data_IF_596223272639
#
_entry.id   IF_596223272639
#
_cell.length_a   1.000
_cell.length_b   1.000
_cell.length_c   1.000
_cell.angle_alpha   90.00
_cell.angle_beta   90.00
_cell.angle_gamma   90.00
#
_symmetry.space_group_name_H-M   'P 1'
#
loop_
_entity.id
_entity.type
_entity.pdbx_description
1 polymer ?
#
# COMPACT_ATOMS: atom_id res chain seq x y z
N UNK A 1 2.17 -36.35 -5.75
CA UNK A 1 2.95 -36.13 -6.71
C UNK A 1 2.64 -35.13 -7.42
N UNK A 2 1.41 -35.29 -7.49
CA UNK A 2 0.30 -34.58 -9.33
C UNK A 2 0.34 -32.98 -8.72
N UNK A 3 0.62 -32.46 -7.40
CA UNK A 3 0.82 -31.58 -7.15
C UNK A 3 2.09 -30.28 -7.37
N UNK A 4 2.62 -31.66 -7.83
CA UNK A 4 4.33 -31.10 -7.60
C UNK A 4 4.86 -31.47 -9.02
N UNK A 5 3.94 -31.76 -10.16
CA UNK A 5 4.07 -31.81 -11.71
C UNK A 5 5.17 -30.70 -11.83
N UNK A 6 5.69 -30.68 -13.02
CA UNK A 6 6.35 -29.87 -13.93
C UNK A 6 6.32 -30.09 -15.55
N UNK A 7 6.40 -31.78 -15.66
CA UNK A 7 5.85 -32.19 -17.15
C UNK A 7 5.98 -33.60 -17.03
N UNK A 8 6.19 -34.34 -18.02
CA UNK A 8 6.29 -35.81 -18.25
C UNK A 8 6.91 -36.08 -19.47
N UNK A 9 7.41 -37.23 -19.18
CA UNK A 9 7.57 -37.87 -20.97
C UNK A 9 7.19 -38.95 -21.06
N UNK A 10 6.72 -38.82 -22.28
CA UNK A 10 5.78 -39.76 -23.18
C UNK A 10 6.76 -41.17 -24.00
N UNK A 11 6.99 -41.97 -24.14
CA UNK A 11 7.29 -43.12 -24.81
C UNK A 11 9.36 -42.29 -24.78
N UNK A 12 9.78 -41.89 -23.93
CA UNK A 12 11.08 -41.08 -23.67
C UNK A 12 11.59 -39.84 -24.28
N UNK A 13 10.31 -39.37 -24.89
CA UNK A 13 10.41 -37.96 -25.33
C UNK A 13 9.38 -37.27 -24.44
N UNK A 14 9.95 -35.48 -24.77
CA UNK A 14 8.79 -34.36 -23.74
C UNK A 14 7.56 -34.40 -24.19
N UNK A 15 6.51 -34.18 -23.73
CA UNK A 15 5.32 -34.34 -24.37
C UNK A 15 4.64 -32.81 -24.14
N UNK A 16 3.87 -32.09 -24.66
CA UNK A 16 3.35 -30.64 -23.81
C UNK A 16 2.21 -31.62 -22.62
N UNK A 17 1.40 -30.15 -22.27
CA UNK A 17 0.53 -31.00 -20.66
C UNK A 17 -0.68 -31.21 -21.41
N UNK A 18 -1.01 -30.90 -22.45
CA UNK A 18 -2.47 -31.43 -23.22
C UNK A 18 -2.47 -32.62 -24.23
N UNK A 19 -1.28 -33.20 -24.02
CA UNK A 19 -0.69 -34.34 -24.64
C UNK A 19 -1.86 -35.62 -24.49
N UNK A 20 -2.92 -35.89 -25.64
CA UNK A 20 -3.73 -36.98 -25.29
C UNK A 20 -3.16 -38.33 -25.24
N UNK A 21 -3.21 -39.17 -23.94
CA UNK A 21 -2.55 -40.17 -24.04
C UNK A 21 -3.27 -41.30 -24.81
N UNK A 22 -2.54 -42.44 -24.91
CA UNK A 22 -2.57 -44.02 -25.86
C UNK A 22 -2.94 -44.73 -25.23
N UNK A 23 -3.93 -45.97 -24.96
CA UNK A 23 -3.46 -47.14 -24.70
C UNK A 23 -2.22 -47.74 -25.39
N UNK A 24 -0.93 -48.35 -24.74
CA UNK A 24 0.42 -48.56 -24.87
C UNK A 24 1.16 -47.47 -24.28
N UNK A 25 0.80 -46.72 -24.06
CA UNK A 25 1.74 -45.14 -23.85
C UNK A 25 2.66 -45.45 -22.71
N UNK A 26 3.96 -45.39 -22.84
CA UNK A 26 4.79 -45.12 -21.48
C UNK A 26 4.90 -43.78 -21.04
N UNK A 27 4.38 -43.60 -19.99
CA UNK A 27 4.91 -42.04 -19.11
C UNK A 27 5.54 -41.55 -17.91
N UNK A 28 6.45 -41.25 -18.01
CA UNK A 28 7.46 -41.09 -16.63
C UNK A 28 6.97 -39.43 -16.53
N UNK A 29 6.96 -39.30 -15.03
CA UNK A 29 6.45 -37.91 -14.58
C UNK A 29 7.55 -37.12 -14.03
N UNK A 30 7.75 -35.95 -14.24
CA UNK A 30 8.46 -35.16 -13.75
C UNK A 30 8.13 -34.14 -12.95
N UNK A 31 8.44 -34.40 -11.62
CA UNK A 31 8.35 -33.41 -10.26
C UNK A 31 9.55 -32.72 -9.97
N UNK A 32 8.65 -31.84 -9.17
CA UNK A 32 9.94 -30.56 -8.56
C UNK A 32 8.80 -30.36 -7.08
N UNK A 33 10.36 -30.47 -6.05
CA UNK A 33 9.36 -29.97 -4.83
C UNK A 33 8.88 -28.75 -4.51
N UNK A 34 9.54 -27.27 -5.81
CA UNK A 34 9.12 -26.03 -5.52
C UNK A 34 7.95 -25.90 -6.52
N UNK A 35 7.31 -26.85 -7.32
CA UNK A 35 6.32 -26.99 -8.36
C UNK A 35 5.04 -27.25 -7.03
N UNK A 36 3.98 -26.20 -7.67
CA UNK A 36 2.47 -26.15 -6.99
C UNK A 36 1.57 -25.91 -7.81
N UNK A 37 0.32 -26.48 -7.88
CA UNK A 37 -0.41 -26.07 -8.18
C UNK A 37 -0.73 -24.34 -8.88
N UNK A 38 -1.08 -24.30 -9.98
CA UNK A 38 -1.53 -22.90 -10.72
C UNK A 38 -3.20 -23.06 -10.77
N UNK A 39 -3.53 -21.88 -11.05
CA UNK A 39 -5.17 -21.86 -12.03
C UNK A 39 -5.17 -22.58 -13.32
N UNK A 40 -4.05 -22.33 -13.98
CA UNK A 40 -4.33 -22.91 -15.61
C UNK A 40 -4.21 -24.32 -15.15
N UNK A 41 -4.09 -24.83 -14.35
CA UNK A 41 -4.11 -26.44 -14.15
C UNK A 41 -5.29 -26.98 -14.29
N UNK A 42 -6.30 -26.56 -13.88
CA UNK A 42 -7.40 -26.56 -13.42
C UNK A 42 -8.35 -26.79 -15.54
N UNK A 43 -7.42 -25.91 -16.25
CA UNK A 43 -7.91 -25.80 -17.73
C UNK A 43 -7.74 -27.36 -18.59
N UNK A 44 -6.23 -27.77 -17.94
CA UNK A 44 -5.77 -29.17 -18.41
C UNK A 44 -6.24 -30.26 -17.96
N UNK A 45 -6.66 -30.33 -16.61
CA UNK A 45 -7.28 -30.92 -15.85
C UNK A 45 -8.52 -31.75 -16.62
N UNK A 46 -8.54 -33.03 -17.15
CA UNK A 46 -9.65 -33.44 -17.70
C UNK A 46 -10.25 -34.74 -16.45
N UNK A 47 -9.81 -35.34 -15.77
CA UNK A 47 -10.47 -36.26 -15.32
C UNK A 47 -10.92 -35.71 -13.74
N UNK A 48 -12.20 -36.12 -13.46
CA UNK A 48 -12.92 -35.32 -12.11
C UNK A 48 -12.15 -35.50 -11.04
N UNK A 49 -11.44 -36.63 -10.80
CA UNK A 49 -10.56 -36.44 -9.76
C UNK A 49 -9.25 -35.75 -9.66
N UNK A 50 -8.87 -35.43 -10.54
CA UNK A 50 -7.62 -34.09 -10.90
C UNK A 50 -8.22 -33.37 -10.41
N UNK A 51 -9.42 -32.49 -11.51
CA UNK A 51 -10.24 -31.64 -10.81
C UNK A 51 -10.47 -31.29 -9.44
N UNK A 52 -10.95 -32.33 -8.52
CA UNK A 52 -11.60 -31.96 -7.73
C UNK A 52 -10.23 -31.90 -6.49
N UNK A 53 -9.34 -32.57 -7.01
CA UNK A 53 -8.49 -32.30 -5.68
C UNK A 53 -7.76 -30.88 -6.26
N UNK A 54 -7.28 -30.36 -7.29
CA UNK A 54 -7.01 -29.33 -7.24
C UNK A 54 -8.36 -27.92 -6.69
N UNK A 55 -9.16 -28.30 -7.07
CA UNK A 55 -10.28 -27.60 -6.08
C UNK A 55 -10.15 -27.25 -4.88
N UNK A 56 -9.82 -28.33 -3.73
CA UNK A 56 -9.67 -29.01 -2.78
C UNK A 56 -8.02 -28.26 -2.35
N UNK A 57 -7.12 -28.30 -3.01
CA UNK A 57 -6.24 -27.97 -2.90
C UNK A 57 -6.31 -26.10 -3.00
N UNK A 58 -6.44 -25.65 -3.95
CA UNK A 58 -7.07 -24.03 -3.94
C UNK A 58 -7.80 -23.83 -2.79
N UNK A 59 -8.80 -23.94 -2.48
CA UNK A 59 -9.98 -24.01 -1.19
C UNK A 59 -8.91 -24.02 -0.15
N UNK A 60 -8.32 -24.78 0.45
CA UNK A 60 -7.33 -24.70 1.26
C UNK A 60 -6.08 -23.94 1.62
N UNK A 61 -5.29 -23.19 -0.12
CA UNK A 61 -4.42 -22.26 0.01
C UNK A 61 -5.19 -20.67 -0.07
N UNK A 62 -6.48 -21.17 -0.25
CA UNK A 62 -7.02 -19.47 0.11
C UNK A 62 -7.71 -19.47 1.67
N UNK A 63 -8.27 -20.53 1.89
CA UNK A 63 -8.26 -20.39 3.22
C UNK A 63 -7.39 -19.89 3.99
N UNK A 64 -5.76 -20.43 3.90
CA UNK A 64 -4.95 -19.85 4.61
C UNK A 64 -4.43 -18.78 4.19
N UNK A 65 -4.68 -18.07 3.41
CA UNK A 65 -4.26 -16.61 2.34
C UNK A 65 -5.43 -15.59 3.32
N UNK A 66 -7.27 -16.14 3.54
CA UNK A 66 -7.47 -15.44 4.11
C UNK A 66 -7.27 -14.95 6.07
N UNK A 67 -6.95 -16.32 6.17
CA UNK A 67 -6.11 -16.32 7.51
C UNK A 67 -5.33 -15.81 8.08
N UNK A 68 -3.97 -15.54 7.32
CA UNK A 68 -2.82 -14.28 7.46
C UNK A 68 -3.49 -13.12 7.40
N UNK A 69 -4.17 -12.58 5.79
CA UNK A 69 -4.90 -11.23 5.74
C UNK A 69 -5.89 -10.83 7.13
N UNK A 70 -6.66 -11.64 8.03
CA UNK A 70 -7.50 -11.44 9.05
C UNK A 70 -6.15 -11.40 10.26
N UNK A 71 -5.10 -11.94 10.20
CA UNK A 71 -4.31 -11.63 11.37
C UNK A 71 -3.56 -10.04 11.28
N UNK A 72 -2.90 -10.27 10.14
CA UNK A 72 -2.58 -9.03 9.14
C UNK A 72 -3.24 -7.49 9.73
N UNK A 73 -4.72 -7.91 9.59
CA UNK A 73 -6.14 -6.75 9.55
C UNK A 73 -6.02 -6.37 10.89
N UNK A 74 -6.00 -7.83 12.07
CA UNK A 74 -6.08 -7.04 13.01
C UNK A 74 -5.55 -6.70 13.86
N UNK A 75 -4.17 -7.04 14.03
CA UNK A 75 -3.00 -6.07 14.24
C UNK A 75 -2.97 -4.65 14.07
N UNK A 76 -3.26 -4.52 12.46
CA UNK A 76 -3.35 -2.65 12.32
C UNK A 76 -4.56 -2.04 12.97
N UNK A 77 -5.96 -3.01 13.06
CA UNK A 77 -6.72 -2.56 13.91
C UNK A 77 -6.41 -2.05 15.33
N UNK A 78 -5.75 -3.06 16.07
CA UNK A 78 -5.37 -3.14 17.49
C UNK A 78 -4.21 -1.79 17.01
N UNK A 79 -3.16 -1.44 16.70
CA UNK A 79 -2.33 -0.56 16.83
C UNK A 79 -2.82 1.14 16.53
N UNK A 80 -3.63 1.16 15.87
CA UNK A 80 -4.71 2.24 15.44
C UNK A 80 -5.85 2.31 16.25
N UNK A 81 -5.91 1.34 17.41
CA UNK A 81 -7.01 1.34 18.83
C UNK A 81 -8.83 1.66 18.07
N UNK A 82 -8.71 1.14 16.92
CA UNK A 82 -10.00 0.92 15.70
C UNK A 82 -10.37 0.25 16.29
N UNK A 83 -12.25 0.46 16.65
CA UNK A 83 -12.87 -0.95 17.18
C UNK A 83 -14.10 -1.00 15.75
N UNK A 84 -14.09 -2.01 15.32
CA UNK A 84 -14.81 -2.14 14.18
C UNK A 84 -15.37 -3.34 14.18
N UNK A 85 -16.73 -3.92 13.66
CA UNK A 85 -16.95 -5.30 13.84
C UNK A 85 -17.24 -5.75 12.23
N UNK A 86 -18.05 -6.37 11.73
CA UNK A 86 -17.56 -7.29 10.78
C UNK A 86 -18.74 -6.35 10.05
N UNK A 87 -19.93 -6.14 10.72
CA UNK A 87 -21.04 -5.51 9.42
C UNK A 87 -20.80 -4.19 9.23
N UNK A 88 -19.83 -3.15 10.26
CA UNK A 88 -19.22 -2.08 9.92
C UNK A 88 -18.56 -2.12 8.63
N UNK A 89 -17.24 -3.40 8.96
CA UNK A 89 -16.52 -3.53 7.51
C UNK A 89 -17.07 -3.38 6.56
N UNK A 90 -17.79 -4.60 6.34
CA UNK A 90 -18.85 -4.64 5.08
C UNK A 90 -19.56 -3.32 4.25
N UNK A 91 -19.83 -2.57 5.15
CA UNK A 91 -20.30 -1.36 4.88
C UNK A 91 -19.21 -0.23 3.84
N UNK A 92 -17.84 -0.59 4.47
CA UNK A 92 -16.13 0.12 3.68
C UNK A 92 -16.12 -0.79 2.76
N UNK A 93 -16.11 -2.03 2.86
CA UNK A 93 -15.74 -3.01 1.51
C UNK A 93 -16.35 -2.43 0.00
N UNK A 94 -18.10 -2.43 0.59
CA UNK A 94 -19.02 -1.65 -0.71
C UNK A 94 -18.47 -0.87 -1.72
N UNK A 95 -17.24 0.28 -1.13
CA UNK A 95 -16.55 1.75 -1.52
C UNK A 95 -15.72 1.02 -2.56
N UNK A 96 -15.29 -0.03 -2.34
CA UNK A 96 -13.59 -0.82 -3.01
C UNK A 96 -14.76 -2.07 -3.74
N UNK A 97 -15.73 -2.17 -3.85
CA UNK A 97 -16.12 -3.50 -4.95
C UNK A 97 -15.99 -4.41 -4.23
N UNK A 98 -16.24 -5.23 -3.17
CA UNK A 98 -15.40 -6.38 -2.18
C UNK A 98 -16.49 -6.37 -1.68
N UNK A 99 -17.27 -7.71 -1.94
CA UNK A 99 -18.59 -8.44 -1.16
C UNK A 99 -18.11 -9.37 -0.18
N UNK A 100 -17.17 -9.85 -0.22
CA UNK A 100 -17.24 -10.57 1.18
C UNK A 100 -16.18 -10.10 1.88
N UNK A 101 -16.01 -10.24 3.35
CA UNK A 101 -15.17 -10.22 4.21
C UNK A 101 -13.75 -11.15 3.87
N UNK A 102 -14.17 -12.35 3.53
CA UNK A 102 -12.89 -13.16 3.36
C UNK A 102 -12.32 -13.42 1.74
N UNK A 103 -12.44 -12.16 1.12
CA UNK A 103 -12.14 -12.09 -0.17
C UNK A 103 -11.31 -10.62 0.17
N UNK A 104 -11.67 -9.93 0.81
CA UNK A 104 -11.16 -8.64 1.33
C UNK A 104 -9.63 -9.30 2.59
N UNK A 105 -9.51 -10.14 3.27
CA UNK A 105 -8.55 -10.52 4.07
C UNK A 105 -7.69 -11.61 3.25
N UNK A 106 -8.14 -12.18 2.01
CA UNK A 106 -6.75 -12.78 0.57
C UNK A 106 -6.49 -11.45 0.12
N UNK A 107 -7.09 -10.03 -0.42
CA UNK A 107 -6.56 -9.22 -0.95
C UNK A 107 -5.27 -8.70 0.24
N UNK A 108 -5.81 -8.49 0.95
CA UNK A 108 -4.64 -8.18 2.10
C UNK A 108 -3.65 -8.74 2.30
N UNK A 109 -3.78 -10.64 2.30
CA UNK A 109 -2.23 -11.07 2.43
C UNK A 109 -1.30 -11.66 1.24
N UNK A 110 -1.93 -10.88 0.05
CA UNK A 110 -1.48 -11.28 -1.46
C UNK A 110 -0.83 -9.82 -1.79
N UNK A 111 -1.12 -8.67 -0.78
CA UNK A 111 -0.99 -7.54 -1.20
C UNK A 111 -1.40 -6.66 -1.68
N UNK A 112 -2.66 -7.07 -2.42
CA UNK A 112 -3.81 -6.03 -3.37
C UNK A 112 -4.61 -5.12 -2.41
N UNK A 113 -3.96 -5.13 -1.44
CA UNK A 113 -5.18 -4.06 -0.53
C UNK A 113 -3.92 -4.03 0.85
N UNK A 114 -3.40 -2.51 0.89
CA UNK A 114 -2.68 -2.41 2.10
C UNK A 114 -3.44 -2.10 3.55
N UNK A 115 -3.25 -2.70 4.38
CA UNK A 115 -4.39 -2.80 5.22
C UNK A 115 -4.17 -1.33 6.09
N UNK A 116 -2.65 -0.60 5.98
CA UNK A 116 -2.45 0.89 6.77
C UNK A 116 -3.70 1.67 6.22
N UNK A 117 -3.81 2.26 4.64
CA UNK A 117 -4.66 2.50 4.10
C UNK A 117 -6.03 2.89 4.27
N UNK A 118 -6.26 1.23 3.97
CA UNK A 118 -7.83 0.87 4.41
C UNK A 118 -7.87 0.98 5.85
N UNK A 119 -7.15 1.14 6.73
CA UNK A 119 -7.45 1.74 8.09
C UNK A 119 -7.87 3.25 8.24
N UNK A 120 -7.13 3.85 7.29
CA UNK A 120 -6.87 5.53 7.35
C UNK A 120 -8.29 5.72 6.60
N UNK A 121 -8.74 5.33 5.88
CA UNK A 121 -9.90 5.55 4.63
C UNK A 121 -11.26 5.50 6.03
N UNK A 122 -11.04 4.13 6.78
CA UNK A 122 -12.29 4.12 7.31
C UNK A 122 -12.20 4.84 8.79
N UNK A 123 -11.39 5.10 9.19
CA UNK A 123 -10.73 6.51 10.03
C UNK A 123 -11.58 7.77 10.09
N UNK A 124 -11.48 8.14 8.14
CA UNK A 124 -11.76 9.02 7.32
C UNK A 124 -12.97 9.34 7.27
N UNK A 125 -14.00 8.16 6.80
CA UNK A 125 -15.05 7.93 6.86
C UNK A 125 -16.08 8.19 7.98
N UNK A 126 -15.54 7.52 8.99
CA UNK A 126 -16.02 7.45 10.29
C UNK A 126 -16.16 9.15 10.81
N UNK A 127 -15.00 10.08 10.39
CA UNK A 127 -15.20 11.39 11.04
C UNK A 127 -15.90 12.13 10.04
N UNK A 128 -16.36 11.89 8.76
CA UNK A 128 -17.43 12.19 8.00
C UNK A 128 -18.75 12.12 7.84
N UNK A 129 -19.08 11.13 8.59
CA UNK A 129 -20.50 10.67 9.01
C UNK A 129 -20.79 11.37 10.33
N UNK A 130 -19.77 11.61 11.41
CA UNK A 130 -20.21 12.37 12.09
C UNK A 130 -20.45 13.77 12.52
N UNK A 131 -19.80 14.50 11.48
CA UNK A 131 -19.86 16.25 10.88
C UNK A 131 -21.61 16.36 10.66
N UNK A 132 -21.95 15.39 9.68
CA UNK A 132 -23.36 14.99 9.92
C UNK A 132 -24.40 15.05 10.73
N UNK A 133 -23.92 14.90 11.81
CA UNK A 133 -25.09 14.69 12.79
C UNK A 133 -25.01 15.50 13.44
N UNK A 134 -23.94 16.44 13.84
CA UNK A 134 -24.22 17.32 14.61
C UNK A 134 -24.83 18.89 14.05
N UNK A 135 -25.60 19.08 13.97
CA UNK A 135 -26.32 19.80 13.38
C UNK A 135 -28.24 20.06 14.15
N UNK A 136 -27.94 19.78 15.42
CA UNK A 136 -28.99 20.45 16.39
C UNK A 136 -28.23 20.33 17.60
N UNK A 137 -28.29 21.96 18.23
CA UNK A 137 -28.29 22.05 19.21
C UNK A 137 -26.94 22.22 20.37
N UNK A 138 -26.54 23.34 20.55
CA UNK A 138 -25.90 23.74 21.25
C UNK A 138 -25.01 23.17 22.61
N UNK A 139 -23.67 22.99 22.77
CA UNK A 139 -23.27 23.39 24.17
C UNK A 139 -21.73 23.20 23.60
N UNK A 140 -21.30 24.85 24.09
CA UNK A 140 -19.89 25.73 23.77
C UNK A 140 -19.26 24.59 25.12
N UNK A 141 -18.63 23.39 25.13
CA UNK A 141 -16.83 22.77 25.83
C UNK A 141 -15.33 22.74 24.97
N UNK A 142 -15.02 24.08 25.52
CA UNK A 142 -13.66 24.37 25.11
C UNK A 142 -12.16 23.45 25.07
N UNK A 143 -12.45 23.11 23.65
CA UNK A 143 -10.73 22.39 23.60
C UNK A 143 -9.94 23.45 22.45
N UNK A 144 -10.40 24.86 22.61
CA UNK A 144 -9.46 26.03 21.84
C UNK A 144 -7.74 26.07 22.59
N UNK A 145 -7.22 25.68 23.38
CA UNK A 145 -5.98 25.51 23.84
C UNK A 145 -4.54 24.41 23.48
N UNK A 146 -5.25 23.76 22.18
CA UNK A 146 -3.86 23.04 21.72
C UNK A 146 -3.97 22.90 20.71
N UNK A 147 -4.37 24.13 19.30
CA UNK A 147 -4.17 24.32 18.01
C UNK A 147 -4.28 26.29 18.06
N UNK A 148 -2.99 26.80 18.25
CA UNK A 148 -3.18 28.29 17.70
C UNK A 148 -2.91 27.85 16.07
N UNK A 149 -3.58 28.33 15.66
CA UNK A 149 -3.97 29.19 13.91
C UNK A 149 -3.57 28.20 13.12
N UNK A 150 -4.85 28.01 11.99
CA UNK A 150 -5.51 28.52 11.14
C UNK A 150 -6.52 28.15 10.69
N UNK A 151 -7.40 29.55 10.62
CA UNK A 151 -9.04 30.16 10.50
C UNK A 151 -8.83 29.98 8.57
N UNK A 152 -9.76 29.31 8.15
CA UNK A 152 -10.63 29.28 6.79
C UNK A 152 -9.40 28.53 5.45
N UNK A 153 -9.90 27.60 5.05
CA UNK A 153 -10.44 27.38 3.85
C UNK A 153 -11.08 25.76 3.57
N UNK A 154 -12.99 25.72 3.92
CA UNK A 154 -13.55 24.85 3.59
C UNK A 154 -13.75 25.41 2.18
N UNK A 155 -13.45 24.70 1.43
CA UNK A 155 -14.11 24.48 -0.36
C UNK A 155 -13.13 23.42 -1.23
N UNK A 156 -14.04 22.29 -1.74
CA UNK A 156 -13.41 21.43 -2.70
C UNK A 156 -12.26 21.39 -3.58
N UNK A 157 -10.90 21.36 -3.09
CA UNK A 157 -10.12 20.33 -4.26
C UNK A 157 -9.37 19.35 -3.33
N UNK A 158 -9.27 18.24 -4.72
CA UNK A 158 -8.25 17.02 -5.24
C UNK A 158 -6.69 17.37 -4.22
N UNK A 159 -6.33 17.10 -3.65
CA UNK A 159 -4.89 17.32 -2.97
C UNK A 159 -4.80 18.53 -2.42
N UNK A 160 -4.41 18.19 -0.90
CA UNK A 160 -3.78 19.47 -0.24
C UNK A 160 -2.61 18.64 -0.11
N UNK A 161 -1.76 19.63 0.23
CA UNK A 161 -0.15 19.95 0.56
C UNK A 161 0.24 21.03 0.68
N UNK A 162 0.48 21.83 2.03
CA UNK A 162 0.93 23.40 2.69
C UNK A 162 2.23 23.24 2.96
N UNK A 163 3.41 24.01 2.89
CA UNK A 163 4.33 25.01 3.25
C UNK A 163 5.99 24.43 3.11
N UNK A 164 6.52 25.33 2.19
CA UNK A 164 7.83 25.06 2.45
C UNK A 164 8.29 26.91 2.55
N UNK A 165 9.40 26.90 3.84
CA UNK A 165 9.86 28.44 3.84
C UNK A 165 11.32 28.42 3.60
N UNK A 166 11.70 29.67 2.51
CA UNK A 166 12.99 29.83 2.39
C UNK A 166 13.23 30.98 3.08
N UNK A 167 14.66 31.28 3.39
CA UNK A 167 15.93 31.98 3.62
C UNK A 167 17.51 31.40 2.92
N UNK A 168 17.40 32.49 2.09
CA UNK A 168 18.69 32.34 1.41
C UNK A 168 19.86 33.33 1.88
N UNK A 169 19.29 33.17 2.93
CA UNK A 169 20.53 34.71 3.04
C UNK A 169 22.00 34.60 4.09
N UNK A 170 21.90 32.81 4.15
CA UNK A 170 23.43 32.51 4.94
C UNK A 170 23.71 31.28 4.30
N UNK A 171 23.48 31.09 3.15
CA UNK A 171 24.15 29.66 2.34
C UNK A 171 23.68 28.12 2.87
N UNK A 172 22.77 28.63 4.10
CA UNK A 172 21.90 27.36 4.58
C UNK A 172 20.69 27.20 3.99
N UNK A 173 20.36 26.27 3.34
CA UNK A 173 19.04 26.17 2.39
C UNK A 173 18.36 25.15 3.62
N UNK A 174 17.14 25.25 3.79
CA UNK A 174 15.90 24.98 4.67
C UNK A 174 14.38 24.98 3.71
N UNK A 175 14.88 23.31 3.63
CA UNK A 175 13.34 23.03 2.80
C UNK A 175 12.24 21.76 4.15
N UNK A 176 11.33 22.84 4.46
CA UNK A 176 10.48 22.06 5.26
C UNK A 176 9.48 21.85 4.23
N UNK A 177 8.26 20.54 4.67
CA UNK A 177 7.49 20.07 3.66
C UNK A 177 6.83 19.27 4.96
N UNK A 178 5.39 18.93 4.09
CA UNK A 178 4.26 18.14 5.10
C UNK A 178 3.30 17.56 3.55
N UNK A 179 3.54 16.13 3.75
CA UNK A 179 3.41 15.09 2.43
C UNK A 179 1.92 14.02 3.12
N UNK A 180 1.69 13.83 2.30
CA UNK A 180 0.39 12.35 2.73
C UNK A 180 1.90 11.26 2.71
N UNK A 181 1.80 10.14 3.62
CA UNK A 181 2.58 9.37 3.90
C UNK A 181 2.69 8.67 2.37
N UNK A 182 3.26 8.17 1.45
CA UNK A 182 3.47 7.32 0.52
C UNK A 182 4.83 6.85 0.65
N UNK A 183 5.05 5.66 0.38
CA UNK A 183 6.38 4.90 0.82
C UNK A 183 7.48 5.46 -0.89
N UNK A 184 6.43 5.62 -2.06
CA UNK A 184 7.03 6.04 -3.16
C UNK A 184 7.71 7.41 -2.98
N UNK A 185 7.15 8.60 -2.07
CA UNK A 185 7.46 9.57 -1.69
C UNK A 185 8.75 9.88 -0.94
N UNK A 186 9.00 8.94 0.12
CA UNK A 186 10.12 9.21 1.06
C UNK A 186 11.05 8.55 0.38
N UNK A 187 11.32 7.09 -0.48
CA UNK A 187 12.14 6.91 -1.12
C UNK A 187 13.04 7.62 -2.69
N UNK A 188 11.78 8.25 -2.99
CA UNK A 188 12.10 9.49 -4.04
C UNK A 188 13.10 10.66 -3.73
N UNK A 189 12.38 11.15 -2.16
CA UNK A 189 13.27 12.16 -1.28
C UNK A 189 14.78 11.50 -1.08
N UNK A 190 14.94 10.25 -0.61
CA UNK A 190 16.35 9.72 -0.26
C UNK A 190 17.03 9.39 -1.37
N UNK A 191 16.81 8.79 -2.76
CA UNK A 191 16.98 8.90 -3.62
C UNK A 191 17.40 10.17 -4.21
N UNK A 192 16.97 11.14 -4.27
CA UNK A 192 17.47 12.49 -4.83
C UNK A 192 18.57 13.12 -3.83
N UNK A 193 18.45 13.10 -2.62
CA UNK A 193 19.74 13.13 -1.51
C UNK A 193 20.69 12.65 -1.57
N UNK A 194 20.76 11.36 -2.30
CA UNK A 194 21.81 10.48 -2.14
C UNK A 194 22.64 11.13 -4.00
N UNK A 195 21.87 11.70 -4.67
CA UNK A 195 22.05 12.21 -5.96
C UNK A 195 23.14 12.97 -5.35
N UNK A 196 22.78 13.93 -4.70
CA UNK A 196 23.69 15.00 -4.66
C UNK A 196 24.09 15.00 -3.08
N UNK A 197 24.63 13.43 -2.75
CA UNK A 197 25.89 13.11 -1.99
C UNK A 197 27.04 14.01 -1.85
N UNK A 198 27.50 14.47 -2.87
CA UNK A 198 28.32 15.83 -3.05
C UNK A 198 28.30 17.27 -2.06
N UNK A 199 27.18 17.91 -2.04
CA UNK A 199 26.18 18.84 -0.97
C UNK A 199 26.67 18.59 0.39
N UNK A 200 27.61 19.03 1.70
CA UNK A 200 27.42 19.53 2.94
C UNK A 200 26.13 19.21 3.46
N UNK A 201 25.47 17.65 3.42
CA UNK A 201 23.88 18.02 4.17
C UNK A 201 24.84 17.98 5.74
N UNK A 202 24.19 19.41 6.20
CA UNK A 202 24.71 18.72 7.93
C UNK A 202 23.62 18.83 8.87
N UNK A 203 22.30 18.35 8.12
CA UNK A 203 21.66 18.21 8.88
C UNK A 203 19.81 17.27 8.06
N UNK A 204 19.49 15.97 8.19
CA UNK A 204 18.13 15.95 7.36
C UNK A 204 17.59 15.27 8.58
N UNK A 205 16.19 15.41 8.73
CA UNK A 205 15.47 14.72 9.72
C UNK A 205 14.29 15.00 9.32
N UNK A 206 13.17 13.79 9.42
CA UNK A 206 12.07 13.33 9.21
C UNK A 206 11.26 13.26 9.89
N UNK A 207 10.26 13.05 10.17
CA UNK A 207 9.08 12.97 11.14
C UNK A 207 7.53 12.51 10.86
N UNK A 208 7.70 11.15 10.75
CA UNK A 208 6.56 10.33 10.22
C UNK A 208 5.00 9.99 11.17
N UNK A 209 4.35 11.14 10.99
CA UNK A 209 3.25 10.86 11.58
C UNK A 209 1.67 9.91 11.09
N UNK A 210 1.05 9.06 11.40
CA UNK A 210 -0.08 8.70 10.53
C UNK A 210 -0.46 9.98 9.47
N UNK A 211 -0.64 9.11 8.00
CA UNK A 211 -1.23 9.49 7.09
C UNK A 211 -0.13 10.63 6.66
N UNK A 212 0.90 11.22 7.34
CA UNK A 212 1.55 12.77 7.31
C UNK A 212 3.12 12.69 7.58
N UNK A 213 3.72 12.66 5.94
CA UNK A 213 5.42 12.83 6.98
C UNK A 213 5.25 14.76 6.48
N UNK A 214 5.94 14.74 7.88
CA UNK A 214 6.35 16.09 7.91
C UNK A 214 8.09 15.98 7.83
N UNK A 215 8.72 16.95 6.81
CA UNK A 215 10.05 16.82 6.74
C UNK A 215 11.15 17.69 7.10
N UNK A 216 12.35 18.09 7.58
CA UNK A 216 12.79 19.08 7.66
C UNK A 216 14.38 18.96 7.21
N UNK A 217 14.56 19.31 6.21
CA UNK A 217 15.77 19.13 5.21
C UNK A 217 16.79 20.41 5.19
N UNK A 218 17.81 20.43 5.76
CA UNK A 218 18.70 21.58 6.13
C UNK A 218 20.08 21.51 5.68
N UNK A 219 20.47 22.13 4.72
CA UNK A 219 21.66 21.79 3.80
C UNK A 219 22.84 23.03 4.13
N UNK A 220 23.99 23.01 3.85
CA UNK A 220 24.83 24.03 3.63
C UNK A 220 25.44 23.95 2.43
N UNK A 221 25.66 24.81 1.54
CA UNK A 221 26.24 24.58 -0.07
C UNK A 221 27.05 25.71 -0.53
N UNK A 222 28.15 25.34 -1.37
CA UNK A 222 28.55 26.91 -1.01
C UNK A 222 28.72 26.88 -2.53
N UNK A 223 27.92 26.01 -3.12
CA UNK A 223 27.73 25.57 -4.66
C UNK A 223 26.55 26.07 -5.46
N UNK A 224 25.94 27.44 -5.72
CA UNK A 224 24.48 28.00 -4.87
C UNK A 224 23.80 27.44 -6.71
N UNK A 225 24.21 26.82 -7.65
CA UNK A 225 23.93 26.22 -8.60
C UNK A 225 23.19 24.97 -8.33
N UNK A 226 24.22 24.02 -7.96
CA UNK A 226 23.83 22.44 -7.60
C UNK A 226 22.74 22.92 -6.48
N UNK A 227 22.52 23.58 -5.37
CA UNK A 227 21.66 23.88 -4.79
C UNK A 227 20.47 23.81 -4.93
N UNK A 228 20.46 25.34 -5.76
CA UNK A 228 19.46 25.96 -6.75
C UNK A 228 18.58 24.78 -7.47
N UNK A 229 19.47 23.59 -7.69
CA UNK A 229 18.95 22.79 -8.80
C UNK A 229 18.41 21.67 -7.86
N UNK A 230 19.05 20.70 -6.78
CA UNK A 230 18.46 20.54 -5.80
C UNK A 230 16.94 20.66 -5.36
N UNK A 231 16.87 22.41 -4.84
CA UNK A 231 15.78 22.52 -4.22
C UNK A 231 14.33 22.42 -5.35
N UNK A 232 14.82 22.91 -6.53
CA UNK A 232 13.99 23.08 -7.95
C UNK A 232 13.44 21.77 -7.86
N UNK A 233 14.16 20.24 -7.96
CA UNK A 233 13.49 19.02 -8.31
C UNK A 233 12.83 18.53 -7.03
N UNK A 234 13.41 19.04 -5.51
CA UNK A 234 12.31 18.82 -4.80
C UNK A 234 11.18 19.05 -4.52
N UNK A 235 10.72 20.57 -4.82
CA UNK A 235 9.87 21.20 -5.27
C UNK A 235 8.87 20.77 -6.22
N UNK A 236 9.41 20.13 -7.44
CA UNK A 236 9.14 19.06 -8.13
C UNK A 236 8.32 17.80 -8.23
N UNK A 237 8.69 17.43 -7.21
CA UNK A 237 8.40 15.95 -6.80
C UNK A 237 6.56 15.79 -6.44
N UNK A 238 6.27 15.40 -7.41
CA UNK A 238 4.77 15.08 -7.55
C UNK A 238 4.08 14.84 -6.47
N UNK A 239 2.98 15.13 -5.34
CA UNK A 239 2.61 15.43 -4.47
C UNK A 239 3.16 16.22 -3.42
N UNK A 240 4.10 17.34 -3.84
CA UNK A 240 4.49 18.55 -3.48
C UNK A 240 3.61 19.65 -4.04
N UNK A 241 3.11 20.31 -3.79
CA UNK A 241 2.32 21.54 -4.58
C UNK A 241 3.25 22.98 -4.10
N UNK A 242 3.72 23.37 -4.76
CA UNK A 242 4.38 24.74 -4.49
C UNK A 242 3.36 25.48 -4.30
N UNK A 243 2.97 26.71 -3.20
CA UNK A 243 2.57 27.88 -3.21
C UNK A 243 3.51 29.08 -3.68
N UNK A 244 3.25 28.96 -4.70
CA UNK A 244 3.90 30.56 -5.18
C UNK A 244 3.54 31.37 -4.53
N UNK A 245 4.25 32.74 -4.22
CA UNK A 245 4.13 33.86 -3.09
C UNK A 245 2.41 34.65 -3.14
#
# INVERSE_FOLDING_TARGET
>A
MGNHFVGAKVNGKMQPIDYRLKNGDKVEIIISNKAQPTEDWLSFAISSKARNNLLKYFKIENKKKEFQGKEIWKNELIKRKISLDENQLLEYLKDIDIGRISDFYVCISEGEINPIEFAEYIIRKKFEKNTDKSGSEDDHDDFSDIFVGTKQLSKKHKGETLLSKFSKDTKVYHFQFIARENYNFIKKISDLILQYSDLLITKFTFNIEINKVTGDLIFESDDTAQADSLMNELQNIKGIVQLNN
#
